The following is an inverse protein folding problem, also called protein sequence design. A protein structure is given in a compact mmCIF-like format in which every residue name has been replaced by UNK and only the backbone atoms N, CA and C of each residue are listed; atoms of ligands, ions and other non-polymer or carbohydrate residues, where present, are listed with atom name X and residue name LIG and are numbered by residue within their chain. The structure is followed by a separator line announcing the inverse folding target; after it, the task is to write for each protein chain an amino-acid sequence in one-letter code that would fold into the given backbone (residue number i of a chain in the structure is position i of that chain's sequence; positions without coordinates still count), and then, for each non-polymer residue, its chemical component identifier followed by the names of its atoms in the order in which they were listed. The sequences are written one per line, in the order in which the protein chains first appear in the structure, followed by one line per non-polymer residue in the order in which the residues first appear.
data_IF_429062250973
#
_entry.id   IF_429062250973
#
_cell.length_a   1.000
_cell.length_b   1.000
_cell.length_c   1.000
_cell.angle_alpha   90.00
_cell.angle_beta   90.00
_cell.angle_gamma   90.00
#
_symmetry.space_group_name_H-M   'P 1'
#
loop_
_entity.id
_entity.type
_entity.pdbx_description
1 polymer ?
#
# COMPACT_ATOMS: atom_id res chain seq x y z
N UNK A 1 13.30 20.45 -28.61
CA UNK A 1 14.11 19.33 -28.14
C UNK A 1 14.17 18.10 -28.69
N UNK A 2 15.21 16.91 -28.21
CA UNK A 2 14.86 15.91 -28.11
C UNK A 2 14.52 14.82 -27.26
N UNK A 3 13.48 14.31 -27.23
CA UNK A 3 13.18 12.91 -26.27
C UNK A 3 14.71 12.33 -25.73
N UNK A 4 15.34 11.91 -24.40
CA UNK A 4 16.33 11.34 -23.83
C UNK A 4 15.97 9.88 -23.87
N UNK A 5 14.92 9.32 -23.99
CA UNK A 5 15.19 8.10 -24.41
C UNK A 5 14.57 7.63 -25.66
N UNK A 6 13.68 8.06 -26.95
CA UNK A 6 13.39 7.86 -28.01
C UNK A 6 13.83 8.33 -29.10
N UNK A 7 14.70 9.61 -29.01
CA UNK A 7 15.15 10.63 -30.03
C UNK A 7 14.04 11.38 -30.91
N UNK A 8 12.87 10.81 -30.64
CA UNK A 8 11.83 11.82 -31.38
C UNK A 8 11.83 13.37 -30.92
N UNK A 9 11.46 14.25 -32.24
CA UNK A 9 11.34 15.75 -32.19
C UNK A 9 10.37 16.05 -31.10
N UNK A 10 10.43 17.20 -30.13
CA UNK A 10 9.59 17.42 -29.04
C UNK A 10 9.42 18.93 -29.22
N UNK A 11 8.21 19.35 -28.80
CA UNK A 11 7.67 20.66 -28.70
C UNK A 11 8.84 21.46 -27.45
N UNK A 12 9.16 22.26 -27.45
CA UNK A 12 9.95 23.35 -26.35
C UNK A 12 9.02 22.60 -25.03
N UNK A 13 7.64 22.81 -24.82
CA UNK A 13 7.05 22.68 -23.42
C UNK A 13 6.35 21.42 -23.03
N UNK A 14 6.14 20.42 -24.05
CA UNK A 14 5.56 19.37 -23.62
C UNK A 14 6.21 18.53 -22.55
N UNK A 15 5.50 18.08 -21.34
CA UNK A 15 5.71 17.82 -20.50
C UNK A 15 6.15 15.67 -20.47
N UNK A 16 5.54 15.56 -21.76
CA UNK A 16 5.45 13.73 -21.88
C UNK A 16 5.51 14.18 -23.55
N UNK A 17 6.74 12.77 -24.09
CA UNK A 17 6.73 12.61 -25.23
C UNK A 17 5.83 11.94 -25.34
N UNK A 18 5.42 12.71 -27.08
CA UNK A 18 4.09 12.06 -27.78
C UNK A 18 4.22 10.04 -28.20
N UNK A 19 5.77 9.64 -28.33
CA UNK A 19 5.94 8.68 -28.59
C UNK A 19 5.76 7.63 -28.14
N UNK A 20 6.71 7.12 -27.07
CA UNK A 20 7.02 6.83 -26.05
C UNK A 20 6.87 6.93 -24.71
N UNK A 21 5.93 8.22 -23.86
CA UNK A 21 5.33 8.38 -22.79
C UNK A 21 6.24 8.86 -21.99
N UNK A 22 7.61 8.74 -22.12
CA UNK A 22 8.70 9.29 -21.30
C UNK A 22 8.28 11.17 -21.06
N UNK A 23 8.57 11.19 -19.11
CA UNK A 23 8.44 12.67 -18.99
C UNK A 23 9.69 13.47 -19.25
N UNK A 24 9.65 14.61 -20.19
CA UNK A 24 10.53 15.05 -20.17
C UNK A 24 11.40 16.38 -19.37
N UNK A 25 10.90 16.35 -18.55
CA UNK A 25 11.85 16.90 -17.02
C UNK A 25 11.64 15.91 -15.95
N UNK A 26 12.38 16.15 -15.09
CA UNK A 26 13.09 15.54 -14.09
C UNK A 26 12.01 15.84 -12.56
N UNK A 27 11.07 15.24 -12.28
CA UNK A 27 10.18 15.36 -10.86
C UNK A 27 10.60 16.60 -10.47
N UNK A 28 10.32 17.97 -10.09
CA UNK A 28 10.87 18.67 -9.23
C UNK A 28 10.43 18.20 -7.17
N UNK A 29 9.24 17.59 -7.29
CA UNK A 29 8.71 17.37 -5.89
C UNK A 29 9.12 15.89 -5.70
N UNK A 30 10.32 15.47 -5.01
CA UNK A 30 10.13 14.39 -4.39
C UNK A 30 9.04 14.02 -3.46
N UNK A 31 8.42 12.29 -3.97
CA UNK A 31 6.91 11.93 -3.77
C UNK A 31 7.60 11.37 -1.87
N UNK A 32 6.82 11.72 -1.65
CA UNK A 32 7.15 11.39 0.23
C UNK A 32 7.08 10.62 0.31
N UNK A 33 7.78 10.24 1.52
CA UNK A 33 8.72 8.62 1.90
C UNK A 33 7.07 7.84 2.46
N UNK A 34 7.43 6.42 1.72
CA UNK A 34 6.57 5.28 2.25
C UNK A 34 6.05 5.14 3.24
N UNK A 35 4.73 5.82 3.55
CA UNK A 35 4.58 5.48 5.32
C UNK A 35 4.16 4.28 5.29
N UNK A 36 4.97 3.90 6.91
CA UNK A 36 4.98 2.18 7.43
C UNK A 36 3.24 2.12 7.22
N UNK A 37 3.25 0.70 6.82
CA UNK A 37 1.72 0.10 6.89
C UNK A 37 1.81 -0.30 8.60
N UNK A 38 0.45 0.40 8.78
CA UNK A 38 0.03 0.17 10.24
C UNK A 38 -0.12 -1.80 9.86
N UNK A 39 0.24 -2.50 10.54
CA UNK A 39 -0.03 -4.41 10.78
C UNK A 39 -1.35 -4.41 11.04
N UNK A 40 -2.66 -4.93 11.05
CA UNK A 40 -3.26 -5.71 11.30
C UNK A 40 -2.89 -6.60 12.09
N UNK A 41 -2.23 -6.97 12.41
CA UNK A 41 -1.68 -8.07 13.21
C UNK A 41 -2.18 -7.73 14.92
N UNK A 42 -2.30 -6.92 15.45
CA UNK A 42 -2.56 -6.72 16.41
C UNK A 42 -4.08 -7.13 16.89
N UNK A 43 -5.02 -6.72 15.77
CA UNK A 43 -6.18 -6.67 15.60
C UNK A 43 -6.47 -8.14 15.24
N UNK A 44 -5.80 -8.65 14.50
CA UNK A 44 -6.13 -10.31 14.66
C UNK A 44 -5.74 -10.58 15.95
N UNK A 45 -4.94 -10.44 16.65
CA UNK A 45 -4.50 -10.88 17.91
C UNK A 45 -5.65 -11.07 19.06
N UNK A 46 -5.97 -9.68 19.08
CA UNK A 46 -7.18 -9.33 19.63
C UNK A 46 -8.86 -10.09 19.09
N UNK A 47 -8.64 -10.19 18.20
CA UNK A 47 -9.71 -11.06 17.57
C UNK A 47 -10.09 -12.55 17.69
N UNK A 48 -9.07 -12.87 17.74
CA UNK A 48 -8.87 -14.58 18.01
C UNK A 48 -8.45 -14.42 19.51
N UNK A 49 -7.87 -13.99 20.51
CA UNK A 49 -8.34 -13.89 21.97
C UNK A 49 -9.25 -14.22 22.44
N UNK A 50 -10.28 -13.00 21.93
CA UNK A 50 -11.46 -12.99 21.97
C UNK A 50 -12.53 -13.96 22.14
N UNK A 51 -12.37 -14.76 20.41
CA UNK A 51 -12.94 -16.21 20.11
C UNK A 51 -12.09 -17.19 21.10
N UNK A 52 -11.21 -17.23 21.55
CA UNK A 52 -10.55 -17.96 22.41
C UNK A 52 -11.42 -17.90 24.19
N UNK A 53 -11.63 -16.50 24.18
CA UNK A 53 -12.05 -16.56 25.74
C UNK A 53 -13.85 -16.56 25.47
N UNK A 54 -14.52 -16.21 24.52
CA UNK A 54 -15.48 -16.96 24.19
C UNK A 54 -15.90 -18.35 24.06
N UNK A 55 -15.07 -19.08 23.46
CA UNK A 55 -15.02 -20.73 23.86
C UNK A 55 -14.79 -21.28 25.29
N UNK A 56 -13.74 -20.17 25.79
CA UNK A 56 -13.86 -20.71 27.37
C UNK A 56 -14.63 -20.56 28.49
N UNK A 57 -15.47 -19.88 28.05
CA UNK A 57 -16.78 -18.86 28.58
C UNK A 57 -18.08 -19.82 28.05
N UNK A 58 -18.07 -20.52 27.00
CA UNK A 58 -18.98 -21.62 26.60
C UNK A 58 -18.93 -22.59 26.99
N UNK A 59 -17.75 -23.31 27.33
CA UNK A 59 -17.53 -24.39 28.11
C UNK A 59 -17.34 -24.40 29.32
N UNK A 60 -17.17 -23.89 30.30
CA UNK A 60 -17.72 -23.43 31.98
C UNK A 60 -19.23 -22.96 31.84
N UNK A 61 -20.09 -22.40 31.00
CA UNK A 61 -21.21 -22.14 31.24
C UNK A 61 -22.04 -23.60 31.02
N UNK A 62 -21.39 -24.38 30.11
CA UNK A 62 -22.30 -25.44 29.49
C UNK A 62 -22.00 -26.62 30.33
N UNK A 63 -21.62 -26.67 30.98
CA UNK A 63 -20.89 -27.75 32.11
C UNK A 63 -20.39 -28.86 31.58
N UNK A 64 -20.02 -28.90 30.43
CA UNK A 64 -19.34 -29.81 29.81
C UNK A 64 -17.52 -30.05 30.36
N UNK A 65 -17.45 -29.68 31.92
CA UNK A 65 -16.01 -30.02 32.27
C UNK A 65 -16.04 -30.82 33.99
N UNK A 66 -17.39 -31.20 34.02
CA UNK A 66 -17.88 -31.65 35.48
C UNK A 66 -18.76 -33.26 35.00
#
# INVERSE_FOLDING_TARGET
MKCRSCSAGIAVNALICYKCGTATAEPRITPPSARPRRSRLPLAGLVLLGLVLAAVARQVACGSLL
#
